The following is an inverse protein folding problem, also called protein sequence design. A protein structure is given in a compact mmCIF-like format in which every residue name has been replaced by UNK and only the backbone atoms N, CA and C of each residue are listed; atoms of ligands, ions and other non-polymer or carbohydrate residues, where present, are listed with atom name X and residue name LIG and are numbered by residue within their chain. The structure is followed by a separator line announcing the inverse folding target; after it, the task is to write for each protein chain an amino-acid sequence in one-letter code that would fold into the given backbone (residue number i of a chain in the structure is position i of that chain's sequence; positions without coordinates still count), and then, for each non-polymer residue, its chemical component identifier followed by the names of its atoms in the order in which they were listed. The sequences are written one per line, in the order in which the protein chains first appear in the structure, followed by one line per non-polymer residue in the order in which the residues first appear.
data_IF_949609536487
#
_entry.id   IF_949609536487
#
_cell.length_a   1.000
_cell.length_b   1.000
_cell.length_c   1.000
_cell.angle_alpha   90.00
_cell.angle_beta   90.00
_cell.angle_gamma   90.00
#
_symmetry.space_group_name_H-M   'P 1'
#
loop_
_entity.id
_entity.type
_entity.pdbx_description
1 polymer ?
#
# COMPACT_ATOMS: atom_id res chain seq x y z
N UNK A 1 -8.11 -6.68 -7.97
CA UNK A 1 -7.37 -5.74 -7.05
C UNK A 1 -8.41 -4.70 -7.58
N UNK A 2 -8.21 -3.57 -6.80
CA UNK A 2 -9.24 -2.43 -7.04
C UNK A 2 -8.64 -1.73 -8.32
N UNK A 3 -9.84 -1.21 -9.01
CA UNK A 3 -9.62 -0.36 -10.08
C UNK A 3 -9.00 0.92 -9.85
N UNK A 4 -8.07 1.55 -10.66
CA UNK A 4 -6.90 2.56 -10.51
C UNK A 4 -8.09 3.94 -10.56
N UNK A 5 -8.99 4.10 -11.03
CA UNK A 5 -10.12 4.93 -10.86
C UNK A 5 -11.09 4.97 -9.47
N UNK A 6 -10.53 4.08 -8.90
CA UNK A 6 -11.63 4.05 -7.79
C UNK A 6 -10.61 4.62 -6.86
N UNK A 7 -9.20 4.49 -6.94
CA UNK A 7 -8.08 5.07 -6.22
C UNK A 7 -8.03 6.65 -5.49
N UNK A 8 -8.33 6.34 -3.91
CA UNK A 8 -8.49 7.87 -4.00
C UNK A 8 -7.05 8.27 -3.47
N UNK A 9 -6.05 7.84 -3.00
CA UNK A 9 -4.84 7.23 -2.56
C UNK A 9 -3.78 6.32 -2.52
N UNK A 10 -2.63 7.09 -2.85
CA UNK A 10 -1.55 6.47 -3.26
C UNK A 10 -0.20 6.82 -2.08
N UNK A 11 -0.14 5.84 -1.40
CA UNK A 11 0.81 6.18 -0.23
C UNK A 11 2.19 5.58 0.01
N UNK A 12 3.25 6.30 -0.65
CA UNK A 12 4.32 6.07 -1.23
C UNK A 12 4.59 5.70 0.58
N UNK A 13 5.06 3.85 0.70
CA UNK A 13 5.61 3.41 2.30
C UNK A 13 6.72 2.90 2.05
N UNK A 14 7.77 3.52 1.01
CA UNK A 14 9.18 2.78 0.61
C UNK A 14 9.68 2.83 1.68
N UNK A 15 10.09 4.00 2.96
CA UNK A 15 10.58 4.37 3.80
C UNK A 15 10.35 3.42 5.30
N UNK A 16 8.99 2.42 4.76
CA UNK A 16 8.30 1.39 6.04
C UNK A 16 9.05 -0.22 5.75
N UNK A 17 9.68 -0.36 4.42
CA UNK A 17 9.38 -1.41 3.60
C UNK A 17 10.20 -2.24 4.55
N UNK A 18 11.15 -1.72 4.67
CA UNK A 18 11.87 -3.23 6.11
C UNK A 18 11.20 -3.66 7.00
N UNK A 19 10.67 -2.69 7.86
CA UNK A 19 9.56 -3.14 8.73
C UNK A 19 8.34 -4.25 8.63
N UNK A 20 7.97 -3.86 7.05
CA UNK A 20 6.49 -4.55 6.95
C UNK A 20 7.29 -6.27 6.39
N UNK A 21 8.44 -6.29 5.86
CA UNK A 21 9.31 -7.08 5.25
C UNK A 21 9.04 -8.25 7.05
N UNK A 22 9.69 -7.81 7.35
CA UNK A 22 10.20 -8.24 8.69
C UNK A 22 8.79 -8.71 9.58
N UNK A 23 7.62 -7.78 9.49
CA UNK A 23 6.35 -8.30 9.81
C UNK A 23 5.66 -9.55 9.39
N UNK A 24 5.53 -9.27 7.78
CA UNK A 24 5.79 -10.08 6.89
C UNK A 24 6.11 -11.75 7.24
N UNK A 25 7.67 -11.71 8.01
CA UNK A 25 8.11 -13.06 8.18
C UNK A 25 7.57 -13.70 9.56
N UNK A 26 6.75 -13.24 10.29
CA UNK A 26 6.35 -13.29 11.84
C UNK A 26 4.94 -14.33 11.14
N UNK A 27 4.66 -14.13 10.36
CA UNK A 27 3.28 -15.09 9.66
C UNK A 27 3.41 -16.14 8.78
N UNK A 28 4.40 -17.14 9.02
CA UNK A 28 4.62 -18.04 8.26
C UNK A 28 3.64 -19.28 7.84
N UNK A 29 2.77 -19.40 8.97
CA UNK A 29 1.72 -20.13 9.35
C UNK A 29 0.57 -19.52 8.08
N UNK A 30 0.17 -18.09 8.10
CA UNK A 30 -0.65 -17.84 7.32
C UNK A 30 -0.14 -17.43 5.85
N UNK A 31 1.09 -17.66 5.61
CA UNK A 31 1.23 -17.19 4.32
C UNK A 31 1.51 -18.70 3.13
N UNK A 32 0.94 -18.27 2.52
CA UNK A 32 1.05 -19.81 1.03
C UNK A 32 2.43 -20.00 1.08
N UNK A 33 3.15 -20.97 1.30
CA UNK A 33 4.44 -21.19 0.75
C UNK A 33 4.37 -21.52 -0.68
N UNK A 34 3.08 -21.64 -1.30
CA UNK A 34 3.21 -21.62 -3.08
C UNK A 34 3.07 -20.24 -3.51
N UNK A 35 2.85 -19.14 -2.99
CA UNK A 35 2.80 -17.90 -2.97
C UNK A 35 3.45 -16.90 -4.26
N UNK A 36 2.78 -16.90 -5.71
CA UNK A 36 3.71 -17.00 -6.83
C UNK A 36 3.94 -14.90 -6.77
N UNK A 37 3.74 -14.58 -5.73
CA UNK A 37 3.78 -13.41 -5.50
C UNK A 37 5.10 -12.91 -4.94
N UNK A 38 5.35 -13.96 -4.43
CA UNK A 38 6.74 -14.11 -3.59
C UNK A 38 8.17 -14.59 -3.53
N UNK A 39 7.74 -14.84 -5.22
CA UNK A 39 8.72 -15.71 -5.92
C UNK A 39 9.06 -14.86 -7.23
N UNK A 40 8.57 -14.20 -7.12
CA UNK A 40 8.77 -12.74 -8.31
C UNK A 40 9.88 -12.05 -7.63
N UNK A 41 11.06 -11.59 -8.70
CA UNK A 41 12.42 -10.80 -8.12
C UNK A 41 12.13 -9.69 -7.52
N UNK A 42 13.01 -9.31 -6.41
CA UNK A 42 12.74 -8.48 -5.49
C UNK A 42 13.00 -6.83 -6.13
N UNK A 43 13.48 -6.87 -7.49
CA UNK A 43 13.16 -5.26 -8.13
C UNK A 43 12.35 -5.37 -8.27
N UNK A 44 11.39 -6.29 -9.20
CA UNK A 44 9.74 -6.13 -9.56
C UNK A 44 8.66 -5.92 -8.05
N UNK A 45 9.50 -6.52 -6.73
CA UNK A 45 9.07 -6.42 -5.49
C UNK A 45 9.15 -5.38 -5.32
N UNK A 46 9.64 -4.21 -5.68
CA UNK A 46 10.11 -3.18 -5.28
C UNK A 46 9.16 -1.74 -5.79
N UNK A 47 8.92 -2.20 -7.29
CA UNK A 47 8.15 -1.34 -7.87
C UNK A 47 6.52 -1.07 -7.20
N UNK A 48 5.98 -2.15 -7.11
CA UNK A 48 4.79 -2.55 -7.13
C UNK A 48 4.31 -2.58 -5.37
N UNK A 49 5.47 -2.74 -4.50
CA UNK A 49 5.06 -3.32 -2.74
C UNK A 49 5.36 -1.85 -2.14
N UNK A 50 5.93 -1.04 -2.72
CA UNK A 50 6.47 0.98 -2.31
C UNK A 50 5.10 1.44 -2.13
N UNK A 51 4.15 1.15 -3.07
CA UNK A 51 2.90 2.09 -2.59
C UNK A 51 1.59 1.14 -2.10
N UNK A 52 0.82 1.80 -1.28
CA UNK A 52 -0.46 1.45 -0.35
C UNK A 52 -1.49 2.22 -1.18
N UNK A 53 -2.41 1.54 -1.68
CA UNK A 53 -4.18 2.00 -2.20
C UNK A 53 -4.86 2.49 -1.01
N UNK A 54 -5.64 3.37 -1.49
CA UNK A 54 -6.77 3.16 -0.47
C UNK A 54 -7.83 4.13 -1.40
N UNK A 55 -9.08 3.44 -1.28
CA UNK A 55 -10.09 4.17 -1.78
C UNK A 55 -11.17 4.86 -0.57
N UNK A 56 -11.45 6.52 -1.01
CA UNK A 56 -12.28 6.73 0.17
C UNK A 56 -13.35 6.16 0.38
N UNK A 57 -14.24 5.73 1.52
CA UNK A 57 -15.28 5.28 1.62
C UNK A 57 -16.39 6.08 2.11
N UNK A 58 -15.88 6.86 2.73
CA UNK A 58 -17.65 7.78 3.11
C UNK A 58 -16.81 9.16 2.74
N UNK A 59 -16.11 9.82 3.33
CA UNK A 59 -15.61 10.93 3.65
C UNK A 59 -14.40 11.62 3.76
N UNK A 60 -13.94 12.86 3.43
CA UNK A 60 -12.54 13.48 3.72
C UNK A 60 -13.07 15.03 4.42
N UNK A 61 -11.46 14.81 5.17
CA UNK A 61 -11.87 16.70 5.96
C UNK A 61 -11.35 17.47 4.88
N UNK A 62 -12.40 18.41 4.98
CA UNK A 62 -12.55 18.92 3.38
C UNK A 62 -12.06 18.78 2.39
N UNK A 63 -12.18 19.81 1.43
CA UNK A 63 -12.20 19.52 -0.46
C UNK A 63 -11.18 18.37 -0.85
N UNK A 64 -11.27 18.00 -1.63
CA UNK A 64 -10.25 17.51 -2.44
C UNK A 64 -9.13 18.18 -3.42
N UNK A 65 -8.13 17.83 -2.83
CA UNK A 65 -6.90 18.29 -3.89
C UNK A 65 -6.56 16.94 -4.63
N UNK A 66 -6.22 17.16 -5.88
CA UNK A 66 -5.63 16.16 -6.81
C UNK A 66 -4.30 15.95 -6.40
N UNK A 67 -3.86 14.78 -6.69
CA UNK A 67 -2.43 14.47 -6.20
C UNK A 67 -2.05 14.44 -4.40
N UNK A 68 -3.34 14.58 -3.65
CA UNK A 68 -2.78 14.71 -2.25
C UNK A 68 -2.94 12.88 -1.82
N UNK A 69 -1.87 12.54 -1.47
CA UNK A 69 -1.27 11.14 -1.26
C UNK A 69 -1.35 11.29 0.03
N UNK A 70 -2.22 11.70 0.94
CA UNK A 70 -1.91 11.69 2.35
C UNK A 70 -3.27 11.60 3.70
N UNK A 71 -3.21 10.31 3.97
CA UNK A 71 -4.16 9.49 4.75
C UNK A 71 -5.30 10.80 5.93
N UNK A 72 -4.59 11.53 6.59
CA UNK A 72 -4.55 12.70 6.95
C UNK A 72 -4.17 13.82 6.94
N UNK A 73 -4.77 14.28 5.33
CA UNK A 73 -4.72 15.78 4.84
C UNK A 73 -5.32 16.40 5.92
N UNK A 74 -5.51 17.35 6.28
CA UNK A 74 -6.22 18.58 7.19
C UNK A 74 -6.80 17.82 8.68
N UNK A 75 -6.04 16.61 8.61
CA UNK A 75 -6.47 15.96 10.13
C UNK A 75 -5.31 17.20 11.27
N UNK A 76 -5.93 17.82 12.40
CA UNK A 76 -5.08 18.64 13.05
C UNK A 76 -4.15 17.61 13.87
#
# INVERSE_FOLDING_TARGET
GMPDELISVWLNVEAQRVQKDRSWSMHRTQLDPNNVLAKVPEEVQRKWRNHECYQLAASRVGPDVPGENNLFARVP
#
